data_IF_588305982438
#
_entry.id   IF_588305982438
#
_cell.length_a   1.000
_cell.length_b   1.000
_cell.length_c   1.000
_cell.angle_alpha   90.00
_cell.angle_beta   90.00
_cell.angle_gamma   90.00
#
_symmetry.space_group_name_H-M   'P 1'
#
loop_
_entity.id
_entity.type
_entity.pdbx_description
1 polymer ?
#
# COMPACT_ATOMS: atom_id res chain seq x y z
N UNK A 1 1.83 6.02 -9.11
CA UNK A 1 2.84 4.58 -8.41
C UNK A 1 3.93 4.12 -9.53
N UNK A 2 4.97 3.92 -9.15
CA UNK A 2 5.57 3.10 -10.04
C UNK A 2 5.56 1.22 -9.50
N UNK A 3 5.72 0.65 -11.05
CA UNK A 3 5.45 -1.05 -11.51
C UNK A 3 6.59 -1.34 -10.37
N UNK A 4 7.41 -0.88 -10.15
CA UNK A 4 8.72 -1.33 -9.14
C UNK A 4 7.88 -1.54 -7.46
N UNK A 5 7.16 -0.48 -7.10
CA UNK A 5 6.21 -0.63 -5.80
C UNK A 5 5.24 -1.34 -5.89
N UNK A 6 4.73 -1.79 -6.44
CA UNK A 6 3.56 -2.34 -6.84
C UNK A 6 3.73 -4.12 -6.93
N UNK A 7 4.72 -4.55 -7.28
CA UNK A 7 5.63 -5.80 -7.51
C UNK A 7 6.07 -6.02 -5.94
N UNK A 8 6.34 -4.61 -5.01
CA UNK A 8 7.00 -5.08 -3.49
C UNK A 8 6.47 -5.28 -2.66
N UNK A 9 4.69 -4.57 -3.24
CA UNK A 9 3.73 -4.54 -2.13
C UNK A 9 3.32 -6.02 -2.08
N UNK A 10 2.82 -6.54 -4.03
CA UNK A 10 2.43 -7.54 -3.57
C UNK A 10 3.36 -9.01 -3.23
N UNK A 11 4.83 -9.14 -3.24
CA UNK A 11 5.83 -9.64 -2.62
C UNK A 11 5.22 -9.64 -1.14
N UNK A 12 5.19 -8.85 -0.56
CA UNK A 12 4.96 -8.54 1.13
C UNK A 12 3.42 -9.16 1.51
N UNK A 13 2.41 -8.98 0.41
CA UNK A 13 0.95 -9.31 0.17
C UNK A 13 1.01 -10.84 0.45
N UNK A 14 1.79 -11.57 -0.26
CA UNK A 14 1.82 -13.01 -0.73
C UNK A 14 2.55 -14.05 1.12
N UNK A 15 3.78 -13.05 1.16
CA UNK A 15 4.10 -13.49 2.51
C UNK A 15 3.56 -13.17 3.80
N UNK A 16 2.92 -12.29 3.76
CA UNK A 16 2.31 -11.85 5.09
C UNK A 16 0.66 -11.98 4.94
N UNK A 17 0.00 -13.19 4.19
CA UNK A 17 -1.28 -13.63 4.12
C UNK A 17 -2.60 -13.01 5.20
N UNK A 18 -2.55 -12.85 6.07
CA UNK A 18 -3.14 -13.14 7.51
C UNK A 18 -2.48 -11.30 8.11
N UNK A 19 -2.10 -10.83 8.23
CA UNK A 19 -2.08 -9.42 8.83
C UNK A 19 -2.69 -8.29 7.84
N UNK A 20 -3.72 -7.41 8.79
CA UNK A 20 -3.95 -6.20 8.79
C UNK A 20 -3.54 -5.57 7.97
N UNK A 21 -2.47 -5.24 7.75
CA UNK A 21 -1.49 -4.43 7.15
C UNK A 21 -1.49 -5.10 5.24
N UNK A 22 -1.43 -6.38 5.44
CA UNK A 22 -1.38 -7.10 3.74
C UNK A 22 -2.80 -7.06 3.47
N UNK A 23 -3.91 -7.04 4.35
CA UNK A 23 -5.38 -6.85 3.80
C UNK A 23 -5.68 -5.45 3.19
N UNK A 24 -5.30 -4.50 3.43
CA UNK A 24 -5.54 -3.02 3.55
C UNK A 24 -4.28 -2.73 2.56
N UNK A 25 -3.37 -3.15 2.28
CA UNK A 25 -2.69 -3.21 1.13
C UNK A 25 -3.03 -3.63 -0.33
N UNK A 26 -4.00 -4.94 -0.09
CA UNK A 26 -4.55 -5.98 -1.17
C UNK A 26 -5.59 -4.88 -1.66
N UNK A 27 -6.18 -3.97 -1.27
CA UNK A 27 -7.28 -3.37 -1.51
C UNK A 27 -7.17 -2.03 -1.74
N UNK A 28 -5.96 -1.61 -1.48
CA UNK A 28 -5.29 -0.38 -1.88
C UNK A 28 -4.75 -0.65 -3.58
N UNK A 29 -3.79 -1.90 -3.69
CA UNK A 29 -3.14 -2.26 -4.83
C UNK A 29 -4.53 -2.55 -5.51
N UNK A 30 -5.77 -3.14 -5.35
CA UNK A 30 -6.68 -2.96 -6.20
C UNK A 30 -7.37 -2.06 -6.87
N UNK A 31 -7.56 -1.33 -6.23
CA UNK A 31 -7.84 0.28 -5.97
C UNK A 31 -7.02 1.08 -7.30
N UNK A 32 -5.81 0.88 -6.88
CA UNK A 32 -4.71 1.36 -7.99
C UNK A 32 -5.15 0.92 -9.34
N UNK A 33 -5.14 -0.19 -9.37
CA UNK A 33 -5.56 -1.06 -10.96
C UNK A 33 -6.55 -0.57 -11.68
N UNK A 34 -7.52 -0.45 -10.48
CA UNK A 34 -9.07 -0.28 -11.45
C UNK A 34 -9.28 0.99 -11.69
N UNK A 35 -9.16 2.02 -10.61
CA UNK A 35 -9.30 3.23 -10.60
C UNK A 35 -10.63 3.69 -10.61
N UNK A 36 -12.00 2.90 -10.20
CA UNK A 36 -12.81 2.95 -10.30
C UNK A 36 -13.17 3.79 -8.81
N UNK A 37 -12.59 3.42 -7.92
CA UNK A 37 -13.16 4.41 -6.40
C UNK A 37 -11.71 5.03 -5.89
N UNK A 38 -11.61 6.36 -4.81
CA UNK A 38 -11.10 6.48 -4.32
C UNK A 38 -10.75 5.87 -2.89
N UNK A 39 -10.03 5.93 -1.96
CA UNK A 39 -9.68 4.79 -0.97
C UNK A 39 -10.22 5.61 0.10
N UNK A 40 -10.65 5.06 1.26
CA UNK A 40 -11.18 5.67 2.45
C UNK A 40 -10.55 6.59 3.09
N UNK A 41 -10.71 7.52 3.81
CA UNK A 41 -9.88 8.33 4.66
C UNK A 41 -9.22 7.47 5.47
N UNK A 42 -9.93 6.41 6.19
CA UNK A 42 -9.34 5.95 7.39
C UNK A 42 -8.26 4.85 6.60
N UNK A 43 -8.40 4.09 5.38
CA UNK A 43 -7.59 3.70 4.62
C UNK A 43 -6.36 3.95 4.48
N UNK A 44 -6.36 5.22 3.95
CA UNK A 44 -5.37 6.48 4.08
C UNK A 44 -4.37 6.58 5.19
N UNK A 45 -4.87 7.08 6.18
CA UNK A 45 -4.82 7.52 7.60
C UNK A 45 -4.05 5.39 8.41
N UNK A 46 -4.62 4.67 7.79
CA UNK A 46 -3.88 3.49 8.20
C UNK A 46 -2.60 2.87 7.38
N UNK A 47 -2.74 3.36 6.50
CA UNK A 47 -1.27 3.59 5.54
C UNK A 47 -0.36 3.77 5.93
N UNK A 48 -0.64 6.09 6.35
CA UNK A 48 0.57 6.40 7.06
C UNK A 48 1.24 6.14 8.55
N UNK A 49 -0.02 5.27 8.83
CA UNK A 49 0.74 4.83 9.95
C UNK A 49 1.52 3.65 10.29
N UNK A 50 1.38 2.45 8.77
CA UNK A 50 2.29 1.64 8.62
C UNK A 50 3.42 1.91 8.47
N UNK A 51 3.44 3.19 7.09
CA UNK A 51 4.47 4.00 6.79
C UNK A 51 5.46 4.26 7.92
N UNK A 52 5.28 5.17 8.97
CA UNK A 52 5.86 5.63 9.54
C UNK A 52 6.54 4.39 10.55
N UNK A 53 5.91 3.29 10.82
CA UNK A 53 6.27 2.16 11.16
C UNK A 53 7.41 1.28 10.69
N UNK A 54 7.37 1.22 9.44
CA UNK A 54 7.99 0.36 8.62
C UNK A 54 9.62 0.62 8.76
N UNK A 55 10.39 -0.82 8.86
CA UNK A 55 11.68 -0.72 9.50
C UNK A 55 12.40 -0.84 7.55
N UNK A 56 11.51 -1.62 7.21
CA UNK A 56 12.15 -2.50 5.72
C UNK A 56 12.09 -0.76 4.77
N UNK A 57 13.29 -0.57 4.42
CA UNK A 57 13.45 0.83 3.76
C UNK A 57 12.91 0.61 1.92
N UNK A 58 13.17 -0.47 1.64
CA UNK A 58 12.53 -0.74 0.27
C UNK A 58 10.96 -1.13 0.61
N UNK A 59 10.56 -1.83 1.38
CA UNK A 59 8.84 -1.70 1.41
C UNK A 59 8.35 -0.62 2.13
N UNK A 60 9.28 0.58 2.55
CA UNK A 60 8.76 1.60 3.28
C UNK A 60 8.35 2.64 2.06
N UNK A 61 9.90 2.56 1.08
CA UNK A 61 9.98 3.68 -0.19
C UNK A 61 8.20 2.99 -1.23
N UNK A 62 7.90 1.86 -1.46
CA UNK A 62 6.59 1.34 -2.22
C UNK A 62 5.68 2.01 -1.49
N UNK A 63 5.44 1.90 0.45
CA UNK A 63 4.03 1.86 0.44
C UNK A 63 4.00 3.93 0.90
N UNK A 64 5.22 4.56 0.14
CA UNK A 64 5.46 5.90 0.18
C UNK A 64 4.48 6.39 -1.19
N UNK A 65 5.35 5.88 -1.99
CA UNK A 65 4.81 5.84 -3.67
C UNK A 65 3.26 5.13 -3.76
N UNK A 66 2.74 4.57 -3.26
CA UNK A 66 1.21 4.65 -3.08
C UNK A 66 0.08 5.01 -2.38
N UNK A 67 0.86 5.70 -1.31
CA UNK A 67 0.15 6.98 -0.07
C UNK A 67 0.22 8.13 -1.33
N UNK A 68 1.47 8.31 -2.25
CA UNK A 68 1.45 9.70 -2.89
C UNK A 68 0.48 9.56 -4.35
N UNK A 69 0.36 8.36 -4.90
CA UNK A 69 -0.78 7.54 -5.72
C UNK A 69 -1.58 8.03 -5.28
N UNK A 70 -2.28 8.17 -4.47
CA UNK A 70 -4.04 8.43 -4.34
C UNK A 70 -4.01 9.79 -3.53
N UNK A 71 -2.76 10.84 -3.22
CA UNK A 71 -2.63 11.86 -2.66
C UNK A 71 -3.09 12.66 -3.57
N UNK A 72 -3.27 12.49 -4.83
CA UNK A 72 -3.36 13.22 -6.31
C UNK A 72 -4.39 13.34 -7.08
#
# INVERSE_FOLDING_TARGET
>A
MDEYSRIIIEKYCMSHKKTKKSMLLRNLLELSYTMECEPEEEEMMQLSNFIAREKDPELKGALEDLDEFFCW
#
